data_IF_596679242251
#
_entry.id   IF_596679242251
#
_cell.length_a   1.000
_cell.length_b   1.000
_cell.length_c   1.000
_cell.angle_alpha   90.00
_cell.angle_beta   90.00
_cell.angle_gamma   90.00
#
_symmetry.space_group_name_H-M   'P 1'
#
loop_
_entity.id
_entity.type
_entity.pdbx_description
1 polymer ?
#
# COMPACT_ATOMS: atom_id res chain seq x y z
N UNK A 1 -6.23 -2.59 39.93
CA UNK A 1 -5.75 -2.82 38.32
C UNK A 1 -6.79 -2.55 37.34
N UNK A 2 -6.80 -1.40 36.96
CA UNK A 2 -8.30 -0.84 35.94
C UNK A 2 -7.93 -1.18 34.43
N UNK A 3 -8.66 -2.51 34.33
CA UNK A 3 -9.06 -2.96 33.29
C UNK A 3 -8.78 -1.67 31.69
N UNK A 4 -7.88 -1.99 30.74
CA UNK A 4 -7.58 -0.85 30.17
C UNK A 4 -8.97 -1.03 29.23
N UNK A 5 -9.93 -0.47 28.96
CA UNK A 5 -11.09 -0.65 28.31
C UNK A 5 -10.96 -0.89 26.91
N UNK A 6 -11.77 -1.46 25.82
CA UNK A 6 -11.40 -2.07 24.48
C UNK A 6 -11.66 -0.48 23.73
N UNK A 7 -10.41 0.33 23.32
CA UNK A 7 -10.28 1.38 23.06
C UNK A 7 -10.90 0.83 21.36
N UNK A 8 -11.92 1.57 20.94
CA UNK A 8 -13.14 1.51 19.94
C UNK A 8 -12.12 1.17 18.51
N UNK A 9 -12.15 0.82 17.57
CA UNK A 9 -10.70 0.76 16.47
C UNK A 9 -12.10 1.67 15.54
N UNK A 10 -10.94 2.71 15.09
CA UNK A 10 -11.41 4.23 14.71
C UNK A 10 -10.77 4.26 13.25
N UNK A 11 -11.78 3.59 12.49
CA UNK A 11 -11.36 3.54 10.58
C UNK A 11 -11.86 5.07 10.31
N UNK A 12 -11.37 5.75 9.57
CA UNK A 12 -11.23 6.78 8.98
C UNK A 12 -13.03 6.98 7.84
N UNK A 13 -13.41 7.99 7.96
CA UNK A 13 -14.73 7.98 7.12
C UNK A 13 -14.22 8.03 5.85
N UNK A 14 -14.91 7.61 4.84
CA UNK A 14 -15.14 6.39 4.30
C UNK A 14 -13.40 5.63 3.72
N UNK A 15 -13.22 5.32 4.42
CA UNK A 15 -12.29 4.09 4.30
C UNK A 15 -12.33 3.00 4.82
N UNK A 16 -11.60 2.13 4.55
CA UNK A 16 -12.24 0.63 4.61
C UNK A 16 -11.08 -0.50 5.13
N UNK A 17 -11.46 -0.98 5.89
CA UNK A 17 -10.37 -2.02 6.60
C UNK A 17 -11.01 -3.55 5.72
N UNK A 18 -9.84 -3.79 5.09
CA UNK A 18 -9.81 -5.59 4.56
C UNK A 18 -8.40 -6.44 4.62
N UNK A 19 -8.18 -7.11 3.56
CA UNK A 19 -7.28 -8.03 4.28
C UNK A 19 -7.73 -9.71 3.96
N UNK A 20 -6.13 -10.65 4.18
CA UNK A 20 -6.84 -12.18 4.28
C UNK A 20 -6.98 -12.83 5.67
N UNK A 21 -6.51 -11.70 6.57
CA UNK A 21 -6.12 -11.85 8.38
C UNK A 21 -6.79 -10.22 8.89
N UNK A 22 -7.75 -9.55 8.34
CA UNK A 22 -7.95 -8.58 9.26
C UNK A 22 -8.36 -8.31 10.20
N UNK A 23 -8.94 -9.41 10.82
CA UNK A 23 -9.31 -9.97 12.12
C UNK A 23 -8.20 -9.65 13.68
N UNK A 24 -7.06 -10.06 12.93
CA UNK A 24 -6.08 -10.35 13.72
C UNK A 24 -4.95 -8.52 13.98
N UNK A 25 -5.72 -7.30 13.50
CA UNK A 25 -5.28 -6.04 13.13
C UNK A 25 -6.47 -5.44 13.98
N UNK A 26 -6.07 -4.00 14.45
CA UNK A 26 -6.89 -2.89 14.57
C UNK A 26 -6.51 -1.76 13.55
N UNK A 27 -7.63 -0.53 13.38
CA UNK A 27 -7.22 0.43 12.57
C UNK A 27 -7.11 1.50 13.72
N UNK A 28 -6.66 2.53 13.65
CA UNK A 28 -6.91 3.58 14.78
C UNK A 28 -6.28 5.32 14.00
N UNK A 29 -6.92 6.10 14.26
CA UNK A 29 -6.22 7.34 13.89
C UNK A 29 -4.84 8.25 15.02
N UNK A 30 -3.94 8.40 14.52
CA UNK A 30 -2.81 9.31 15.43
C UNK A 30 -3.13 10.62 15.30
N UNK A 31 -4.05 10.98 16.31
CA UNK A 31 -4.09 12.30 16.50
C UNK A 31 -2.97 13.35 16.36
N UNK A 32 -1.82 13.29 16.59
CA UNK A 32 -0.34 14.12 17.05
C UNK A 32 0.00 14.11 15.81
N UNK A 33 0.02 12.97 15.21
CA UNK A 33 0.80 12.84 13.74
C UNK A 33 -0.39 12.83 12.15
N UNK A 34 -1.50 12.90 12.75
CA UNK A 34 -2.56 12.81 11.79
C UNK A 34 -2.25 11.64 10.72
N UNK A 35 -2.36 10.60 11.26
CA UNK A 35 -2.08 9.25 10.59
C UNK A 35 -2.91 8.22 11.01
N UNK A 36 -3.43 7.65 9.83
CA UNK A 36 -3.38 6.28 9.82
C UNK A 36 -2.63 5.36 10.46
N UNK A 37 -3.09 4.34 11.37
CA UNK A 37 -2.34 3.20 11.68
C UNK A 37 -3.24 2.00 11.31
N UNK A 38 -2.44 0.94 11.30
CA UNK A 38 -2.64 -0.51 10.96
C UNK A 38 -1.64 -0.94 11.76
N UNK A 39 -2.51 -1.96 13.34
CA UNK A 39 -1.54 -2.05 14.35
C UNK A 39 -1.67 -4.02 14.45
N UNK A 40 -1.01 -4.97 14.71
CA UNK A 40 -1.26 -6.29 14.81
C UNK A 40 -1.91 -6.35 16.17
N UNK A 41 -2.89 -6.95 16.61
CA UNK A 41 -2.98 -7.33 18.42
C UNK A 41 -2.14 -7.83 18.72
N UNK A 42 -2.39 -7.21 20.37
CA UNK A 42 -1.39 -8.24 21.30
C UNK A 42 -1.80 -9.52 21.26
N UNK A 43 -0.18 -10.15 20.46
CA UNK A 43 -0.46 -11.63 21.07
C UNK A 43 -0.57 -12.38 19.67
N UNK A 44 -0.39 -11.35 18.39
CA UNK A 44 -0.87 -11.86 17.36
C UNK A 44 0.74 -12.51 16.08
N UNK A 45 1.25 -11.50 16.99
CA UNK A 45 2.83 -12.09 16.63
C UNK A 45 3.22 -13.78 16.69
N UNK A 46 2.68 -14.37 18.09
CA UNK A 46 2.78 -15.69 17.70
C UNK A 46 2.07 -16.49 16.73
N UNK A 47 1.41 -16.47 15.91
CA UNK A 47 0.55 -16.83 14.69
C UNK A 47 0.31 -16.10 13.75
N UNK A 48 1.08 -14.58 13.29
CA UNK A 48 1.00 -13.92 12.37
C UNK A 48 2.24 -14.32 11.07
N UNK A 49 1.97 -14.78 9.97
CA UNK A 49 3.02 -14.75 9.14
C UNK A 49 3.45 -13.86 8.36
N UNK A 50 4.27 -13.68 7.39
CA UNK A 50 4.36 -12.41 6.39
C UNK A 50 2.97 -12.42 5.11
N UNK A 51 2.49 -13.99 4.97
CA UNK A 51 1.44 -13.48 4.43
C UNK A 51 0.35 -13.33 4.95
N UNK A 52 -0.33 -13.09 5.90
CA UNK A 52 -1.08 -12.40 6.72
C UNK A 52 -0.97 -10.91 6.85
N UNK A 53 -1.96 -10.14 6.26
CA UNK A 53 -1.72 -9.00 6.52
C UNK A 53 -3.77 -7.90 6.25
N UNK A 54 -3.42 -7.29 7.10
CA UNK A 54 -4.43 -5.80 6.93
C UNK A 54 -4.27 -4.66 6.08
N UNK A 55 -5.17 -4.40 5.51
CA UNK A 55 -5.43 -3.18 4.31
C UNK A 55 -6.41 -1.99 5.17
N UNK A 56 -5.92 -0.30 4.88
CA UNK A 56 -6.84 0.64 5.05
C UNK A 56 -6.91 1.05 3.65
N UNK A 57 -7.99 0.91 2.91
CA UNK A 57 -7.85 1.41 1.67
C UNK A 57 -8.98 2.67 1.26
N UNK A 58 -9.34 3.39 0.18
CA UNK A 58 -10.24 3.74 -0.65
C UNK A 58 -10.59 3.32 -1.97
N UNK A 59 -11.55 3.23 -2.35
CA UNK A 59 -12.47 3.39 -3.67
C UNK A 59 -13.02 4.52 -4.25
N UNK A 60 -12.34 5.06 -5.46
CA UNK A 60 -12.78 5.91 -6.07
C UNK A 60 -13.13 5.76 -7.10
N UNK A 61 -14.07 6.71 -7.53
CA UNK A 61 -14.45 6.48 -9.10
C UNK A 61 -13.92 6.98 -9.88
N UNK A 62 -13.06 6.69 -11.29
CA UNK A 62 -11.80 7.04 -11.94
C UNK A 62 -12.04 7.96 -13.02
N UNK A 63 -13.36 8.77 -13.47
CA UNK A 63 -13.92 9.91 -14.53
C UNK A 63 -13.06 11.13 -14.40
N UNK A 64 -13.11 11.47 -13.55
CA UNK A 64 -11.93 12.48 -13.28
C UNK A 64 -9.93 12.04 -13.51
N UNK A 65 -9.53 10.72 -13.78
CA UNK A 65 -8.40 10.70 -13.57
C UNK A 65 -8.35 9.42 -14.81
N UNK A 66 -9.58 9.22 -15.92
CA UNK A 66 -9.06 9.11 -17.22
C UNK A 66 -8.38 9.73 -17.79
N UNK A 67 -7.14 9.03 -18.65
CA UNK A 67 -6.07 9.47 -19.89
C UNK A 67 -5.33 10.50 -18.85
N UNK A 68 -4.94 10.30 -17.73
CA UNK A 68 -4.03 11.19 -16.78
C UNK A 68 -3.04 10.51 -16.36
N UNK A 69 -1.90 10.98 -16.11
CA UNK A 69 -0.56 10.26 -15.21
C UNK A 69 -1.24 10.52 -13.81
N UNK A 70 -1.15 9.65 -13.11
CA UNK A 70 -1.63 9.86 -11.54
C UNK A 70 -0.92 9.08 -11.06
N UNK A 71 -0.05 10.24 -9.79
CA UNK A 71 0.52 9.78 -8.84
C UNK A 71 -0.26 9.48 -7.08
N UNK A 72 0.05 8.21 -6.90
CA UNK A 72 -0.25 7.72 -5.43
C UNK A 72 1.22 8.09 -4.89
N UNK A 73 1.25 9.65 -3.39
CA UNK A 73 2.11 9.34 -2.71
C UNK A 73 1.82 9.41 -1.20
N UNK A 74 2.80 8.70 -0.55
CA UNK A 74 1.94 8.61 1.47
C UNK A 74 3.70 8.79 1.86
N UNK A 75 3.40 9.40 3.23
CA UNK A 75 4.73 9.07 3.83
C UNK A 75 4.03 7.92 4.85
N UNK A 76 5.10 6.80 5.25
CA UNK A 76 4.87 5.93 6.17
C UNK A 76 5.79 5.57 7.09
N UNK A 77 5.61 4.97 8.04
CA UNK A 77 6.36 4.97 9.30
C UNK A 77 5.93 3.51 9.65
N UNK A 78 7.03 2.99 10.17
CA UNK A 78 7.50 1.82 10.72
C UNK A 78 7.82 1.37 12.52
N UNK A 79 7.21 0.52 13.17
CA UNK A 79 7.61 0.32 14.44
C UNK A 79 7.39 -1.25 14.80
N UNK A 80 8.23 -1.85 14.94
CA UNK A 80 8.14 -3.56 15.14
C UNK A 80 7.95 -4.42 13.84
N UNK A 81 8.00 -4.20 12.54
CA UNK A 81 7.23 -4.44 11.95
C UNK A 81 8.11 -5.68 11.24
N UNK A 82 7.61 -7.02 11.14
CA UNK A 82 7.98 -7.86 10.91
C UNK A 82 7.58 -8.04 9.19
N UNK A 83 6.19 -8.08 8.65
CA UNK A 83 6.19 -8.39 7.22
C UNK A 83 6.63 -7.59 6.01
N UNK A 84 6.14 -6.38 6.61
CA UNK A 84 6.48 -5.18 6.22
C UNK A 84 5.29 -4.43 5.90
N UNK A 85 5.54 -3.24 5.49
CA UNK A 85 4.23 -1.85 5.53
C UNK A 85 4.82 -0.95 4.21
N UNK A 86 3.87 -1.41 3.16
CA UNK A 86 3.61 -0.71 1.68
C UNK A 86 2.71 0.00 1.90
N UNK A 87 2.67 1.24 0.83
CA UNK A 87 1.48 1.56 -0.42
C UNK A 87 1.26 0.67 -1.22
N UNK A 88 -0.30 1.07 -1.84
CA UNK A 88 -0.63 0.00 -3.26
C UNK A 88 -1.37 1.17 -4.08
N UNK A 89 -1.40 0.57 -5.26
CA UNK A 89 -2.52 1.24 -5.98
C UNK A 89 -3.11 0.44 -7.39
N UNK A 90 -4.05 0.13 -7.33
CA UNK A 90 -4.95 -0.19 -8.32
C UNK A 90 -5.73 0.41 -9.07
N UNK A 91 -5.81 0.51 -10.55
CA UNK A 91 -6.63 0.61 -11.43
C UNK A 91 -7.25 -0.09 -11.44
N UNK A 92 -8.73 -0.70 -11.87
CA UNK A 92 -9.69 -1.16 -12.93
C UNK A 92 -10.15 -0.78 -13.92
N UNK A 93 -10.36 -1.50 -14.69
CA UNK A 93 -11.25 -1.62 -15.81
C UNK A 93 -12.15 -2.07 -16.14
N UNK A 94 -13.01 -2.44 -16.71
CA UNK A 94 -14.13 -3.03 -17.37
C UNK A 94 -14.07 -4.25 -17.52
N UNK A 95 -12.93 -4.88 -17.50
CA UNK A 95 -12.87 -6.53 -17.15
C UNK A 95 -12.08 -7.40 -15.79
N UNK A 96 -11.63 -5.78 -15.13
CA UNK A 96 -11.18 -5.99 -13.47
C UNK A 96 -10.19 -5.41 -13.41
N UNK A 97 -8.96 -5.48 -12.72
CA UNK A 97 -7.86 -5.27 -12.35
C UNK A 97 -7.05 -5.39 -13.67
N UNK A 98 -6.90 -3.71 -14.08
CA UNK A 98 -6.01 -3.44 -15.03
C UNK A 98 -4.35 -2.84 -14.64
N UNK A 99 -4.55 -2.36 -13.76
CA UNK A 99 -3.03 -2.26 -13.41
C UNK A 99 -2.99 -2.48 -11.77
N UNK A 100 -1.82 -2.99 -11.23
CA UNK A 100 -1.53 -3.05 -9.86
C UNK A 100 -0.05 -2.97 -9.56
N UNK A 101 0.19 -2.08 -8.45
CA UNK A 101 1.51 -1.81 -7.78
C UNK A 101 1.58 -1.64 -6.23
N UNK A 102 1.96 -2.34 -5.50
CA UNK A 102 2.64 -2.29 -4.14
C UNK A 102 3.75 -2.28 -3.29
N UNK A 103 4.82 -2.54 -4.63
CA UNK A 103 6.30 -1.54 -4.19
C UNK A 103 6.67 -3.41 -3.51
N UNK A 104 6.81 -4.60 -3.41
CA UNK A 104 7.16 -5.44 -2.56
C UNK A 104 8.35 -6.24 -3.86
N UNK A 105 8.21 -6.06 -4.86
CA UNK A 105 9.08 -6.89 -5.65
C UNK A 105 9.85 -5.29 -6.04
N UNK A 106 10.14 -4.42 -5.64
CA UNK A 106 10.92 -2.97 -6.11
C UNK A 106 11.85 -3.70 -5.55
N UNK A 107 13.11 -3.57 -6.30
CA UNK A 107 14.40 -3.41 -5.47
C UNK A 107 14.82 -2.64 -5.14
N UNK A 108 14.07 -0.76 -5.92
CA UNK A 108 15.35 -0.02 -5.41
C UNK A 108 13.93 0.71 -3.88
N UNK A 109 12.36 0.44 -3.89
CA UNK A 109 11.79 1.01 -3.23
C UNK A 109 11.64 0.07 -1.90
N UNK A 110 11.38 -1.22 -2.16
CA UNK A 110 11.00 -2.33 -0.93
C UNK A 110 10.00 -1.79 -0.22
N UNK A 111 9.44 -3.27 0.54
CA UNK A 111 8.58 -2.88 1.56
C UNK A 111 9.31 -2.38 2.71
N UNK A 112 8.47 -1.41 4.02
CA UNK A 112 9.11 -0.70 4.80
C UNK A 112 9.01 -2.02 5.92
N UNK A 113 9.97 -2.76 6.38
CA UNK A 113 10.10 -3.31 7.73
C UNK A 113 11.01 -3.07 8.96
N UNK A 114 11.03 -3.57 10.29
CA UNK A 114 11.51 -2.90 11.33
C UNK A 114 10.94 -1.37 12.35
N UNK A 115 11.99 -1.09 12.18
CA UNK A 115 11.70 0.42 12.64
C UNK A 115 11.91 1.13 11.95
N UNK A 116 11.17 2.24 11.59
CA UNK A 116 11.60 3.43 10.28
C UNK A 116 10.92 4.27 10.59
N UNK A 117 11.75 5.92 10.34
CA UNK A 117 11.09 7.15 10.73
C UNK A 117 10.15 7.19 9.16
N UNK A 118 9.32 8.68 9.23
CA UNK A 118 8.67 8.85 8.17
C UNK A 118 9.43 8.89 6.79
N UNK A 119 8.91 7.94 5.87
CA UNK A 119 9.90 7.68 4.67
C UNK A 119 8.77 8.27 3.38
N UNK A 120 9.03 8.76 2.57
CA UNK A 120 8.42 8.90 1.15
C UNK A 120 7.98 8.04 0.47
N UNK A 121 6.69 7.41 0.08
CA UNK A 121 6.81 6.31 -0.75
C UNK A 121 5.74 6.66 -2.18
N UNK A 122 6.02 6.57 -2.90
CA UNK A 122 5.23 6.59 -4.22
C UNK A 122 5.37 5.95 -5.58
N UNK A 123 3.57 5.81 -6.22
CA UNK A 123 3.23 4.63 -6.94
C UNK A 123 3.21 5.81 -8.74
N UNK A 124 3.42 5.21 -9.14
CA UNK A 124 2.29 6.33 -10.47
C UNK A 124 2.25 5.46 -11.91
N UNK A 125 1.29 5.65 -12.58
CA UNK A 125 0.89 4.84 -13.11
C UNK A 125 -0.24 5.98 -13.83
N UNK A 126 0.14 5.77 -15.68
CA UNK A 126 -0.95 5.98 -16.76
C UNK A 126 -2.83 5.74 -16.36
N UNK A 127 -3.67 6.42 -16.31
CA UNK A 127 -4.90 5.24 -16.24
C UNK A 127 -5.42 5.70 -17.37
N UNK A 128 -5.85 4.35 -17.52
CA UNK A 128 -6.54 3.96 -18.71
C UNK A 128 -7.79 4.78 -19.29
N UNK A 129 -8.25 5.42 -20.32
CA UNK A 129 -9.67 5.84 -20.49
C UNK A 129 -10.82 5.37 -20.21
N UNK A 130 -10.91 4.00 -20.67
CA UNK A 130 -11.77 2.99 -19.65
C UNK A 130 -11.53 2.85 -18.10
N UNK A 131 -10.80 3.19 -17.49
CA UNK A 131 -10.49 2.97 -16.38
C UNK A 131 -12.00 3.13 -15.36
N UNK A 132 -12.45 2.37 -14.59
CA UNK A 132 -13.70 2.40 -13.99
C UNK A 132 -13.34 2.66 -12.56
N UNK A 133 -12.17 2.19 -11.53
CA UNK A 133 -11.99 2.69 -10.14
C UNK A 133 -10.72 2.86 -10.12
N UNK A 134 -10.81 3.38 -9.15
CA UNK A 134 -9.23 3.57 -8.80
C UNK A 134 -9.18 3.38 -7.49
N UNK A 135 -8.73 2.27 -6.73
CA UNK A 135 -8.59 1.99 -5.33
C UNK A 135 -6.80 1.56 -5.07
N UNK A 136 -6.96 2.31 -4.05
CA UNK A 136 -5.30 2.55 -2.88
C UNK A 136 -5.32 2.75 -1.73
N UNK A 137 -4.36 2.54 -0.99
CA UNK A 137 -4.33 2.62 0.58
C UNK A 137 -2.87 2.42 1.16
N UNK A 138 -2.67 1.94 2.26
CA UNK A 138 -1.62 1.28 2.66
C UNK A 138 -1.85 -0.19 3.44
N UNK A 139 -1.19 -1.35 3.46
CA UNK A 139 -1.27 -2.09 4.34
C UNK A 139 0.04 -2.52 5.06
N UNK A 140 -0.09 -3.56 6.13
CA UNK A 140 0.76 -4.21 7.31
C UNK A 140 0.54 -5.69 6.92
N UNK A 141 1.68 -6.11 6.56
CA UNK A 141 1.98 -7.71 7.06
C UNK A 141 2.88 -8.02 7.96
N UNK A 142 2.22 -9.34 8.35
CA UNK A 142 3.12 -9.91 9.58
C UNK A 142 2.44 -9.03 11.16
N UNK A 143 3.65 -8.92 11.87
CA UNK A 143 3.14 -7.82 12.81
C UNK A 143 3.81 -6.71 12.96
N UNK A 144 2.95 -6.11 14.56
CA UNK A 144 4.24 -4.69 14.71
C UNK A 144 2.80 -3.50 14.07
N UNK A 145 3.35 -2.39 14.00
CA UNK A 145 2.64 -0.98 14.14
C UNK A 145 3.17 -0.57 12.23
N UNK A 146 2.22 -0.04 11.44
CA UNK A 146 2.31 1.00 10.05
C UNK A 146 1.63 1.68 10.85
N UNK A 147 1.97 2.99 10.00
CA UNK A 147 0.98 4.32 10.15
C UNK A 147 1.60 5.14 8.77
N UNK A 148 0.32 5.87 8.00
CA UNK A 148 0.32 6.65 7.29
C UNK A 148 -0.22 7.47 6.86
N UNK A 149 0.18 8.89 6.49
CA UNK A 149 0.07 10.20 6.21
C UNK A 149 -0.04 10.74 5.15
N UNK A 150 -0.02 11.92 5.09
CA UNK A 150 -0.09 13.27 3.88
C UNK A 150 -0.46 11.61 2.54
N UNK A 151 -1.33 11.23 2.69
CA UNK A 151 -1.83 10.22 0.97
C UNK A 151 -2.53 11.50 0.35
N UNK A 152 -1.84 11.30 -1.18
CA UNK A 152 -2.23 12.08 -2.00
C UNK A 152 -2.47 11.66 -3.03
N UNK A 153 -3.56 11.66 -4.28
CA UNK A 153 -3.63 11.38 -5.65
C UNK A 153 -4.09 12.28 -6.37
N UNK A 154 -2.39 12.35 -6.88
CA UNK A 154 -2.19 13.91 -7.77
C UNK A 154 -1.99 13.71 -8.92
N UNK A 155 -3.03 14.33 -10.36
CA UNK A 155 -2.37 14.20 -11.96
C UNK A 155 -0.74 14.56 -11.71
N UNK A 156 0.01 14.49 -12.40
CA UNK A 156 1.79 14.70 -12.39
C UNK A 156 1.74 14.82 -14.09
N UNK A 157 3.11 15.60 -14.41
CA UNK A 157 3.33 15.28 -15.89
C UNK A 157 4.32 14.34 -16.77
N UNK A 158 4.19 14.07 -17.68
CA UNK A 158 4.45 12.54 -18.37
C UNK A 158 6.43 12.43 -18.44
N UNK A 159 6.96 13.60 -17.60
CA UNK A 159 8.02 13.49 -17.05
C UNK A 159 8.23 12.89 -16.07
N UNK A 160 7.60 12.40 -15.10
CA UNK A 160 7.88 11.45 -13.88
C UNK A 160 8.15 9.72 -14.64
N UNK A 161 8.62 9.24 -14.07
CA UNK A 161 8.83 8.06 -14.02
C UNK A 161 7.31 6.99 -14.09
N UNK A 162 7.24 5.79 -14.68
CA UNK A 162 6.07 5.49 -14.27
C UNK A 162 6.57 4.53 -13.48
N UNK A 163 5.66 3.45 -12.19
CA UNK A 163 5.77 2.57 -11.47
C UNK A 163 6.07 0.98 -12.79
N UNK A 164 6.61 0.91 -13.63
CA UNK A 164 6.67 -0.39 -14.24
C UNK A 164 6.77 -1.49 -13.62
N UNK A 165 5.38 -2.92 -14.00
CA UNK A 165 5.83 -4.00 -13.26
C UNK A 165 7.22 -4.03 -13.24
N UNK A 166 8.04 -4.57 -12.40
CA UNK A 166 9.59 -5.86 -12.62
C UNK A 166 9.21 -7.37 -13.09
N UNK A 167 8.88 -7.16 -14.51
CA UNK A 167 7.96 -8.14 -15.53
C UNK A 167 9.29 -9.26 -15.32
N UNK A 168 10.38 -9.15 -14.83
CA UNK A 168 11.59 -10.44 -15.46
C UNK A 168 11.63 -10.17 -16.64
N UNK A 169 10.98 -9.44 -17.70
CA UNK A 169 11.13 -9.79 -19.14
C UNK A 169 12.01 -9.00 -19.45
N UNK A 170 13.25 -9.32 -20.54
CA UNK A 170 13.93 -8.60 -20.46
C UNK A 170 13.33 -8.08 -22.30
N UNK A 171 14.34 -6.68 -22.33
CA UNK A 171 14.03 -5.84 -23.16
C UNK A 171 13.88 -6.24 -24.43
N UNK A 172 14.88 -6.96 -24.46
CA UNK A 172 15.17 -7.55 -25.86
C UNK A 172 16.19 -9.31 -25.28
N UNK A 173 16.02 -9.63 -26.08
CA UNK A 173 16.21 -11.30 -25.97
C UNK A 173 17.94 -10.93 -25.50
N UNK A 174 18.25 -11.65 -25.04
CA UNK A 174 20.05 -11.46 -24.26
C UNK A 174 20.44 -12.85 -24.02
N UNK A 175 21.56 -12.92 -24.03
CA UNK A 175 21.92 -14.88 -23.91
C UNK A 175 21.67 -15.59 -24.64
N UNK A 176 21.04 -15.66 -25.77
CA UNK A 176 20.73 -16.26 -26.62
C UNK A 176 21.27 -17.31 -27.46
N UNK A 177 22.69 -17.52 -27.03
CA UNK A 177 23.94 -18.54 -27.02
C UNK A 177 24.53 -19.19 -26.21
N UNK A 178 23.49 -19.28 -25.09
CA UNK A 178 24.03 -19.87 -23.89
C UNK A 178 25.63 -19.74 -23.32
N UNK A 179 26.46 -18.51 -24.04
CA UNK A 179 27.86 -18.41 -23.18
C UNK A 179 27.94 -17.65 -21.83
N UNK A 180 28.35 -18.45 -20.86
CA UNK A 180 29.01 -18.12 -19.80
C UNK A 180 29.87 -16.77 -19.61
#
# INVERSE_FOLDING_TARGET
MEAYGIAHELVPKAWSKSGNNPSAYRINVDQTDHAAVIESKPGAEAYLSEADFCTLMQAIDASDYRGKRTRLRCQIKSVGVSGGVTPWFRVDGPAGSSRFENLERSQIAGPINGNTDWTIRTIVFDVPEDAVALNFGFYLKGSGRGLARAIELTEVSNSIPLNMPDSGVLRKPTNLDFSA
#
